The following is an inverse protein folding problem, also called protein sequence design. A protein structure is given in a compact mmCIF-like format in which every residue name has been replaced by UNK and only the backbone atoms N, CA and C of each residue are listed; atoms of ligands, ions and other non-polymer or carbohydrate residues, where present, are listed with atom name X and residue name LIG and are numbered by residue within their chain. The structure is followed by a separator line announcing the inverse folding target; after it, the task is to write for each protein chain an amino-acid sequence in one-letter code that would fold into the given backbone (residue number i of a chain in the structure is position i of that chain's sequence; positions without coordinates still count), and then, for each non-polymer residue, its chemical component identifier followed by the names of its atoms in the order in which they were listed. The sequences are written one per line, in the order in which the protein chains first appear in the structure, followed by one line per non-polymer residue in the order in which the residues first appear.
data_IF_176195850584
#
_entry.id   IF_176195850584
#
_cell.length_a   1.000
_cell.length_b   1.000
_cell.length_c   1.000
_cell.angle_alpha   90.00
_cell.angle_beta   90.00
_cell.angle_gamma   90.00
#
_symmetry.space_group_name_H-M   'P 1'
#
loop_
_entity.id
_entity.type
_entity.pdbx_description
1 polymer ?
#
# COMPACT_ATOMS: atom_id res chain seq x y z
N UNK A 1 2.49 -22.02 -39.52
CA UNK A 1 0.99 -21.26 -39.58
C UNK A 1 0.12 -22.26 -38.86
N UNK A 2 -0.62 -20.98 -37.26
CA UNK A 2 -1.86 -21.79 -36.98
C UNK A 2 -2.78 -20.93 -36.76
N UNK A 3 -3.74 -21.00 -37.56
CA UNK A 3 -5.22 -20.72 -37.84
C UNK A 3 -5.52 -20.69 -36.74
N UNK A 4 -6.16 -19.06 -36.18
CA UNK A 4 -6.33 -18.96 -35.39
C UNK A 4 -8.54 -18.88 -35.82
N UNK A 5 -9.07 -19.73 -34.84
CA UNK A 5 -10.62 -19.82 -35.30
C UNK A 5 -11.43 -18.52 -34.76
N UNK A 6 -12.24 -17.97 -35.15
CA UNK A 6 -12.32 -16.48 -34.71
C UNK A 6 -14.06 -17.51 -34.30
N UNK A 7 -13.86 -16.97 -32.62
CA UNK A 7 -15.15 -17.41 -32.23
C UNK A 7 -16.31 -15.92 -32.34
N UNK A 8 -17.15 -16.28 -32.95
CA UNK A 8 -18.29 -15.70 -33.65
C UNK A 8 -18.81 -14.79 -32.10
N UNK A 9 -18.42 -13.36 -31.83
CA UNK A 9 -19.70 -12.65 -30.69
C UNK A 9 -20.73 -12.70 -31.25
N UNK A 10 -22.08 -13.49 -30.76
CA UNK A 10 -22.62 -13.15 -29.98
C UNK A 10 -23.46 -11.38 -30.41
N UNK A 11 -23.84 -11.22 -31.65
CA UNK A 11 -24.24 -9.83 -31.77
C UNK A 11 -25.29 -9.27 -30.41
N UNK A 12 -24.83 -8.59 -29.63
CA UNK A 12 -25.56 -8.11 -28.58
C UNK A 12 -26.93 -7.46 -29.42
N UNK A 13 -27.26 -7.15 -30.52
CA UNK A 13 -28.46 -7.22 -31.51
C UNK A 13 -29.38 -8.03 -31.30
N UNK A 14 -28.60 -9.19 -31.32
CA UNK A 14 -29.29 -10.88 -31.25
C UNK A 14 -30.13 -11.31 -30.36
N UNK A 15 -29.30 -11.21 -29.12
CA UNK A 15 -30.02 -11.29 -27.55
C UNK A 15 -31.16 -10.35 -27.84
N UNK A 16 -30.86 -8.82 -27.75
CA UNK A 16 -32.08 -7.91 -27.40
C UNK A 16 -33.54 -8.37 -28.81
N UNK A 17 -33.22 -8.73 -29.75
CA UNK A 17 -34.26 -9.49 -30.51
C UNK A 17 -35.12 -10.52 -29.93
N UNK A 18 -34.11 -11.49 -29.42
CA UNK A 18 -34.67 -12.97 -28.65
C UNK A 18 -35.26 -12.32 -27.62
N UNK A 19 -35.19 -11.63 -26.46
CA UNK A 19 -35.80 -10.84 -25.51
C UNK A 19 -36.93 -10.38 -25.54
N UNK A 20 -36.80 -9.48 -26.65
CA UNK A 20 -37.98 -8.89 -27.13
C UNK A 20 -39.06 -9.63 -27.35
N UNK A 21 -39.07 -10.91 -28.13
CA UNK A 21 -39.56 -11.56 -28.65
C UNK A 21 -40.60 -12.42 -27.76
N UNK A 22 -40.29 -13.19 -26.71
CA UNK A 22 -40.08 -13.91 -25.66
C UNK A 22 -40.96 -12.89 -24.90
N UNK A 23 -40.72 -11.72 -24.24
CA UNK A 23 -41.76 -10.59 -23.89
C UNK A 23 -42.55 -10.55 -24.52
N UNK A 24 -43.47 -10.47 -25.71
CA UNK A 24 -44.25 -10.16 -26.77
C UNK A 24 -45.47 -11.29 -26.45
N UNK A 25 -44.56 -12.87 -27.00
CA UNK A 25 -45.18 -14.32 -26.86
C UNK A 25 -45.35 -14.20 -25.00
N UNK A 26 -45.19 -14.01 -23.99
CA UNK A 26 -45.33 -14.32 -22.99
C UNK A 26 -46.58 -13.31 -22.26
N UNK A 27 -46.33 -11.67 -22.69
CA UNK A 27 -47.42 -11.13 -22.57
C UNK A 27 -49.00 -11.41 -23.61
N UNK A 28 -48.76 -12.24 -24.46
CA UNK A 28 -49.37 -12.35 -25.32
C UNK A 28 -50.32 -13.50 -24.49
N UNK A 29 -49.30 -14.74 -24.05
CA UNK A 29 -50.21 -15.66 -23.28
C UNK A 29 -50.46 -15.18 -22.25
N UNK A 30 -50.38 -14.00 -21.74
CA UNK A 30 -50.56 -13.80 -20.00
C UNK A 30 -52.13 -13.10 -20.46
N UNK A 31 -52.06 -12.68 -21.21
CA UNK A 31 -53.72 -11.58 -22.17
C UNK A 31 -54.79 -12.76 -22.63
N UNK A 32 -54.20 -14.00 -23.52
CA UNK A 32 -54.98 -15.18 -23.60
C UNK A 32 -55.42 -16.20 -22.83
N UNK A 33 -54.92 -16.32 -21.73
CA UNK A 33 -55.14 -16.70 -20.37
C UNK A 33 -56.00 -16.39 -19.13
N UNK A 34 -55.66 -14.89 -19.27
CA UNK A 34 -56.91 -14.06 -18.60
C UNK A 34 -58.20 -14.08 -19.53
N UNK A 35 -58.63 -15.36 -20.51
CA UNK A 35 -60.00 -15.59 -20.91
C UNK A 35 -60.98 -15.95 -20.14
N UNK A 36 -61.46 -14.69 -19.82
CA UNK A 36 -62.83 -14.46 -19.30
C UNK A 36 -63.82 -15.82 -19.34
N UNK A 37 -63.82 -16.49 -18.13
CA UNK A 37 -64.56 -17.28 -18.37
C UNK A 37 -65.90 -17.00 -18.43
N UNK A 38 -67.02 -16.73 -19.44
CA UNK A 38 -67.55 -16.36 -19.97
C UNK A 38 -68.85 -17.06 -19.31
N UNK A 39 -69.30 -17.35 -17.77
CA UNK A 39 -70.18 -18.55 -17.30
C UNK A 39 -71.30 -17.62 -18.15
N UNK A 40 -72.19 -18.63 -19.12
CA UNK A 40 -73.10 -17.48 -19.69
C UNK A 40 -74.38 -18.32 -18.62
N UNK A 41 -74.54 -17.45 -17.99
CA UNK A 41 -75.88 -17.31 -16.89
C UNK A 41 -77.43 -17.41 -18.16
N UNK A 42 -77.40 -18.58 -17.67
CA UNK A 42 -79.00 -18.68 -18.02
C UNK A 42 -79.98 -18.19 -17.04
N UNK A 43 -80.48 -17.57 -17.29
CA UNK A 43 -81.16 -16.73 -16.51
C UNK A 43 -82.72 -17.11 -16.26
N UNK A 44 -82.70 -17.98 -15.08
CA UNK A 44 -83.97 -18.86 -14.72
C UNK A 44 -84.78 -17.38 -13.92
N UNK A 45 -86.27 -16.82 -14.88
CA UNK A 45 -86.93 -16.35 -13.18
C UNK A 45 -87.24 -16.74 -12.41
N UNK A 46 -86.68 -16.00 -11.28
CA UNK A 46 -87.23 -16.50 -9.81
C UNK A 46 -86.28 -17.43 -9.21
N UNK A 47 -85.42 -16.79 -8.22
CA UNK A 47 -84.69 -16.46 -7.09
C UNK A 47 -83.91 -15.56 -7.02
N UNK A 48 -84.83 -14.83 -5.71
CA UNK A 48 -84.27 -13.99 -4.93
C UNK A 48 -82.79 -13.29 -4.94
N UNK A 49 -82.83 -11.51 -4.98
CA UNK A 49 -81.23 -11.00 -5.06
C UNK A 49 -80.79 -10.94 -4.06
N UNK A 50 -81.03 -11.81 -3.24
CA UNK A 50 -79.93 -12.32 -1.79
C UNK A 50 -79.61 -13.71 -2.02
N UNK A 51 -79.65 -13.89 -3.31
CA UNK A 51 -78.57 -15.33 -3.75
C UNK A 51 -77.31 -14.60 -4.59
N UNK A 52 -77.66 -14.15 -5.36
CA UNK A 52 -76.55 -13.38 -6.15
C UNK A 52 -75.66 -12.06 -5.28
N UNK A 53 -76.54 -11.56 -4.12
CA UNK A 53 -75.46 -10.05 -3.33
C UNK A 53 -74.71 -11.43 -2.34
N UNK A 54 -75.47 -12.93 -1.86
CA UNK A 54 -74.56 -13.37 -1.15
C UNK A 54 -73.07 -14.01 -1.51
N UNK A 55 -73.56 -14.26 -3.19
CA UNK A 55 -72.40 -15.13 -3.57
C UNK A 55 -70.99 -14.11 -3.69
N UNK A 56 -71.53 -12.32 -4.57
CA UNK A 56 -70.37 -11.74 -4.76
C UNK A 56 -70.29 -11.28 -3.28
N UNK A 57 -70.53 -11.18 -2.54
CA UNK A 57 -69.92 -11.20 -1.02
C UNK A 57 -68.92 -12.09 -0.50
N UNK A 58 -69.07 -13.44 -0.86
CA UNK A 58 -67.78 -14.30 -0.72
C UNK A 58 -67.02 -14.43 -1.59
N UNK A 59 -67.19 -14.30 -3.02
CA UNK A 59 -66.07 -13.84 -3.66
C UNK A 59 -65.70 -12.83 -3.57
N UNK A 60 -65.75 -11.27 -2.54
CA UNK A 60 -65.54 -10.49 -2.49
C UNK A 60 -64.60 -10.50 -1.16
N UNK A 61 -65.00 -11.17 -0.33
CA UNK A 61 -63.88 -12.06 0.60
C UNK A 61 -63.07 -13.07 0.49
N UNK A 62 -63.26 -13.52 -0.55
CA UNK A 62 -62.45 -14.68 -1.33
C UNK A 62 -61.10 -13.59 -1.72
N UNK A 63 -61.57 -12.78 -2.73
CA UNK A 63 -60.50 -11.86 -2.99
C UNK A 63 -59.52 -10.84 -1.93
N UNK A 64 -60.17 -10.60 -1.17
CA UNK A 64 -59.48 -10.22 -0.04
C UNK A 64 -58.46 -10.46 0.50
N UNK A 65 -59.25 -11.83 0.70
CA UNK A 65 -58.20 -13.02 1.41
C UNK A 65 -56.59 -13.14 0.62
N UNK A 66 -57.25 -13.40 -0.67
CA UNK A 66 -55.82 -13.51 -1.50
C UNK A 66 -55.25 -12.71 -1.45
N UNK A 67 -55.60 -11.00 -1.55
CA UNK A 67 -55.12 -9.83 -1.99
C UNK A 67 -53.85 -9.86 -0.60
N UNK A 68 -54.40 -9.84 0.84
CA UNK A 68 -53.73 -9.85 1.63
C UNK A 68 -52.39 -10.62 2.00
N UNK A 69 -52.92 -12.06 1.40
CA UNK A 69 -51.90 -13.14 1.29
C UNK A 69 -50.66 -12.48 0.79
N UNK A 70 -50.91 -12.29 -0.64
CA UNK A 70 -49.99 -11.55 -1.99
C UNK A 70 -49.19 -10.48 -1.18
N UNK A 71 -50.06 -9.37 -0.82
CA UNK A 71 -49.09 -8.10 0.28
C UNK A 71 -48.25 -9.04 1.11
N UNK A 72 -48.54 -9.64 1.87
CA UNK A 72 -47.71 -10.20 3.26
C UNK A 72 -46.33 -11.21 2.35
N UNK A 73 -47.24 -12.18 1.36
CA UNK A 73 -46.01 -12.65 0.86
C UNK A 73 -44.63 -11.81 0.07
N UNK A 74 -45.17 -10.74 -0.87
CA UNK A 74 -44.56 -9.14 -1.55
C UNK A 74 -43.69 -8.92 -0.34
N UNK A 75 -43.83 -8.17 0.92
CA UNK A 75 -43.65 -7.88 1.80
C UNK A 75 -42.33 -8.38 2.74
N UNK A 76 -42.37 -9.68 2.46
CA UNK A 76 -41.60 -10.95 2.79
C UNK A 76 -40.58 -11.16 2.22
N UNK A 77 -41.09 -11.23 0.74
CA UNK A 77 -39.59 -11.09 -0.46
C UNK A 77 -39.01 -9.99 -0.41
N UNK A 78 -40.01 -8.63 -0.63
CA UNK A 78 -38.67 -7.29 -0.48
C UNK A 78 -37.81 -7.54 1.11
N UNK A 79 -38.05 -7.94 1.98
CA UNK A 79 -37.43 -8.07 3.05
C UNK A 79 -36.30 -8.98 2.94
N UNK A 80 -36.60 -10.23 2.28
CA UNK A 80 -35.48 -10.94 1.76
C UNK A 80 -34.65 -10.07 0.73
N UNK A 81 -35.16 -9.71 -0.22
CA UNK A 81 -34.42 -9.32 -1.36
C UNK A 81 -33.49 -7.93 -0.46
N UNK A 82 -33.78 -7.41 -0.23
CA UNK A 82 -32.79 -6.19 0.89
C UNK A 82 -31.57 -7.24 1.82
N UNK A 83 -31.98 -8.36 2.46
CA UNK A 83 -31.40 -9.11 3.31
C UNK A 83 -30.02 -9.47 2.15
N UNK A 84 -30.17 -9.63 1.04
CA UNK A 84 -29.53 -10.23 0.18
C UNK A 84 -29.04 -9.49 -0.29
N UNK A 85 -29.11 -8.27 -0.65
CA UNK A 85 -28.13 -7.00 -1.39
C UNK A 85 -27.06 -7.04 -0.17
N UNK A 86 -27.50 -6.85 1.29
CA UNK A 86 -26.68 -6.12 2.40
C UNK A 86 -25.53 -7.56 2.12
N UNK A 87 -26.01 -9.01 2.01
CA UNK A 87 -25.11 -9.71 2.08
C UNK A 87 -23.80 -10.07 0.70
N UNK A 88 -24.77 -9.31 0.03
CA UNK A 88 -23.62 -9.13 -1.81
C UNK A 88 -22.85 -8.22 -1.18
N UNK A 89 -23.50 -6.85 -0.99
CA UNK A 89 -22.54 -5.56 -0.42
C UNK A 89 -21.64 -6.18 0.70
N UNK A 90 -21.85 -6.41 1.19
CA UNK A 90 -20.72 -7.27 2.26
C UNK A 90 -19.85 -8.19 1.75
N UNK A 91 -20.42 -9.37 1.00
CA UNK A 91 -19.20 -9.82 0.17
C UNK A 91 -18.54 -9.32 -0.70
N UNK A 92 -19.05 -8.45 -1.37
CA UNK A 92 -18.21 -7.52 -2.45
C UNK A 92 -16.90 -6.68 -2.11
N UNK A 93 -17.22 -6.33 -0.12
CA UNK A 93 -15.87 -5.58 0.11
C UNK A 93 -15.21 -6.61 1.09
N UNK A 94 -15.11 -7.37 1.56
CA UNK A 94 -14.59 -9.17 2.09
C UNK A 94 -13.58 -9.33 0.78
N UNK A 95 -14.53 -9.54 -0.45
CA UNK A 95 -13.51 -9.74 -1.81
C UNK A 95 -12.84 -8.76 -1.92
N UNK A 96 -13.23 -7.29 -2.04
CA UNK A 96 -12.09 -6.84 -2.39
C UNK A 96 -11.04 -6.20 -1.52
N UNK A 97 -11.39 -6.89 -0.05
CA UNK A 97 -10.26 -6.35 0.61
C UNK A 97 -9.36 -7.99 1.09
N UNK A 98 -9.93 -8.60 0.36
CA UNK A 98 -8.89 -9.98 0.59
C UNK A 98 -8.15 -9.85 -0.92
N UNK A 99 -8.67 -8.90 -1.98
CA UNK A 99 -7.48 -9.47 -2.87
C UNK A 99 -6.73 -8.23 -3.23
N UNK A 100 -6.57 -6.95 -2.29
CA UNK A 100 -5.65 -6.47 -1.64
C UNK A 100 -4.60 -6.94 -0.93
N UNK A 101 -5.30 -7.63 -0.02
CA UNK A 101 -4.00 -8.45 0.46
C UNK A 101 -3.03 -9.61 0.18
N UNK A 102 -4.19 -9.88 -1.43
CA UNK A 102 -2.92 -11.23 -2.04
C UNK A 102 -2.51 -10.55 -2.32
N UNK A 103 -2.94 -8.51 -3.58
CA UNK A 103 -1.35 -8.49 -4.10
C UNK A 103 -1.08 -8.07 -3.59
N UNK A 104 -0.90 -7.54 -1.97
CA UNK A 104 0.68 -6.85 -0.88
C UNK A 104 0.92 -7.95 -1.05
N UNK A 105 0.74 -9.02 -0.18
CA UNK A 105 1.29 -10.41 -0.20
C UNK A 105 2.34 -11.05 -1.76
N UNK A 106 1.54 -10.70 -2.85
CA UNK A 106 2.38 -11.08 -4.12
C UNK A 106 3.21 -10.79 -4.21
N UNK A 107 3.33 -9.22 -4.12
CA UNK A 107 4.32 -7.98 -3.59
C UNK A 107 5.45 -8.27 -3.02
N UNK A 108 5.23 -8.73 -1.79
CA UNK A 108 6.05 -9.33 -0.53
C UNK A 108 7.08 -10.08 -0.94
N UNK A 109 6.07 -11.26 -1.25
CA UNK A 109 6.90 -12.71 -1.86
C UNK A 109 7.78 -12.55 -2.69
N UNK A 110 7.61 -11.77 -4.24
CA UNK A 110 8.49 -11.54 -5.35
C UNK A 110 9.35 -10.50 -4.57
N UNK A 111 9.85 -10.01 -3.72
CA UNK A 111 10.42 -8.78 -3.12
C UNK A 111 11.47 -9.98 -2.44
N UNK A 112 10.61 -10.73 -1.30
CA UNK A 112 11.29 -11.86 -0.56
C UNK A 112 12.42 -12.92 -1.59
N UNK A 113 11.68 -12.59 -2.58
CA UNK A 113 12.82 -14.35 -3.47
C UNK A 113 13.28 -13.50 -4.02
N UNK A 114 13.61 -12.32 -4.75
CA UNK A 114 14.92 -11.81 -4.92
C UNK A 114 15.68 -11.07 -4.13
N UNK A 115 15.14 -10.87 -2.46
CA UNK A 115 15.94 -10.58 -1.60
C UNK A 115 16.97 -11.75 -1.09
N UNK A 116 16.32 -13.32 -1.13
CA UNK A 116 16.98 -14.37 -0.87
C UNK A 116 18.37 -14.70 -2.13
N UNK A 117 17.28 -14.73 -3.55
CA UNK A 117 18.36 -14.89 -4.00
C UNK A 117 19.80 -14.11 -4.29
N UNK A 118 19.79 -12.78 -3.94
CA UNK A 118 20.76 -11.46 -4.44
C UNK A 118 21.14 -11.97 -2.79
N UNK A 119 21.04 -12.32 -2.27
CA UNK A 119 21.87 -12.64 -0.48
C UNK A 119 22.76 -13.83 -0.90
N UNK A 120 22.17 -14.94 -1.51
CA UNK A 120 22.88 -16.27 -1.80
C UNK A 120 23.82 -15.69 -2.96
N UNK A 121 23.82 -14.57 -3.67
CA UNK A 121 24.49 -14.31 -4.94
C UNK A 121 25.58 -13.23 -4.07
N UNK A 122 25.12 -12.52 -3.40
CA UNK A 122 26.35 -12.14 -2.35
C UNK A 122 27.32 -12.89 -1.72
N UNK A 123 26.11 -13.48 -0.96
CA UNK A 123 27.27 -14.69 -0.29
C UNK A 123 28.28 -15.43 -0.68
N UNK A 124 28.26 -15.85 -2.04
CA UNK A 124 28.90 -16.44 -2.95
C UNK A 124 29.65 -15.70 -3.56
N UNK A 125 29.73 -14.22 -4.05
CA UNK A 125 30.42 -13.26 -4.13
C UNK A 125 31.40 -12.62 -2.61
N UNK A 126 30.66 -12.63 -2.51
CA UNK A 126 31.78 -12.63 -0.43
C UNK A 126 32.78 -13.95 0.01
N UNK A 127 32.38 -14.72 -0.39
CA UNK A 127 33.15 -15.98 -0.15
C UNK A 127 34.11 -15.58 -1.46
N UNK A 128 34.12 -15.45 -2.39
CA UNK A 128 35.67 -15.62 -3.41
C UNK A 128 36.21 -14.23 -2.79
N UNK A 129 35.10 -13.50 -2.45
CA UNK A 129 36.04 -11.86 -2.42
C UNK A 129 36.87 -11.88 -1.01
N UNK A 130 36.29 -12.63 -0.15
CA UNK A 130 37.38 -13.33 1.16
C UNK A 130 38.23 -13.90 0.90
N UNK A 131 38.18 -15.44 0.25
CA UNK A 131 39.23 -15.93 -0.89
C UNK A 131 40.97 -14.77 -0.93
N UNK A 132 40.24 -13.88 -2.02
CA UNK A 132 40.87 -12.85 -2.75
C UNK A 132 41.59 -11.63 -1.61
N UNK A 133 40.57 -11.05 -0.76
CA UNK A 133 41.50 -10.39 0.30
C UNK A 133 42.47 -10.73 0.82
N UNK A 134 41.52 -12.04 1.54
CA UNK A 134 42.68 -12.91 2.39
C UNK A 134 44.29 -13.23 1.97
N UNK A 135 43.93 -12.87 0.52
CA UNK A 135 45.43 -12.91 -0.68
C UNK A 135 46.12 -12.19 -0.63
N UNK A 136 45.26 -10.64 -0.56
CA UNK A 136 45.85 -9.33 -0.91
C UNK A 136 45.68 -8.42 0.55
N UNK A 137 45.82 -8.65 1.44
CA UNK A 137 45.64 -7.89 2.89
C UNK A 137 47.25 -7.80 3.18
N UNK A 138 47.85 -8.01 2.45
CA UNK A 138 49.62 -7.29 2.62
C UNK A 138 49.61 -6.03 2.65
N UNK A 139 48.52 -4.67 2.09
CA UNK A 139 49.31 -3.45 1.66
C UNK A 139 47.76 -2.90 0.93
N UNK A 140 47.10 -2.34 1.70
CA UNK A 140 46.57 -1.21 1.45
C UNK A 140 45.78 -0.40 2.59
N UNK A 141 46.69 0.73 3.43
CA UNK A 141 45.37 1.34 4.04
C UNK A 141 44.28 2.55 3.72
N UNK A 142 43.08 1.65 3.72
CA UNK A 142 41.94 2.09 3.23
C UNK A 142 40.76 2.59 4.45
N UNK A 143 41.01 3.55 5.12
CA UNK A 143 39.91 3.58 5.76
C UNK A 143 38.39 3.30 5.40
N UNK A 144 37.93 2.20 5.93
CA UNK A 144 37.03 1.21 6.12
C UNK A 144 35.94 1.03 7.33
N UNK A 145 35.00 1.41 7.66
CA UNK A 145 34.56 1.46 9.17
C UNK A 145 33.50 0.39 8.45
N UNK A 146 33.70 -0.60 9.03
CA UNK A 146 32.29 -1.68 8.53
C UNK A 146 31.58 -1.65 7.57
N UNK A 147 32.87 -1.78 6.20
CA UNK A 147 32.69 -1.73 4.84
C UNK A 147 32.16 -0.88 4.28
N UNK A 148 31.65 0.30 4.96
CA UNK A 148 31.30 1.36 4.32
C UNK A 148 32.77 2.25 4.16
N UNK A 149 32.90 2.94 2.44
CA UNK A 149 33.47 4.25 2.21
C UNK A 149 33.00 5.55 2.97
N UNK A 150 33.99 6.17 3.74
CA UNK A 150 34.33 7.31 4.80
C UNK A 150 34.57 8.11 4.06
N UNK A 151 33.77 8.70 2.86
CA UNK A 151 34.48 9.20 1.85
C UNK A 151 33.21 10.64 1.70
N UNK A 152 32.51 10.40 2.44
CA UNK A 152 31.52 11.91 2.40
C UNK A 152 31.44 13.39 2.61
N UNK A 153 31.37 14.34 2.45
CA UNK A 153 31.89 15.42 2.46
C UNK A 153 30.53 15.98 3.03
N UNK A 154 29.58 15.48 2.66
CA UNK A 154 28.35 16.04 3.14
C UNK A 154 27.11 15.02 3.46
N UNK A 155 26.61 15.28 4.79
CA UNK A 155 25.56 14.14 5.25
C UNK A 155 24.64 14.78 5.49
N UNK A 156 22.88 13.93 4.66
CA UNK A 156 22.01 14.36 5.44
C UNK A 156 21.46 13.38 6.43
N UNK A 157 20.96 13.43 7.70
CA UNK A 157 20.24 12.82 8.42
C UNK A 157 18.66 13.05 8.24
N UNK A 158 18.15 11.87 7.84
CA UNK A 158 16.20 12.00 7.83
C UNK A 158 16.07 11.36 9.07
N UNK A 159 14.97 11.45 9.75
CA UNK A 159 14.24 11.27 10.79
C UNK A 159 13.28 10.72 11.19
N UNK A 160 12.97 9.80 10.92
CA UNK A 160 11.26 9.75 11.67
C UNK A 160 10.98 9.58 12.76
N UNK A 161 9.57 10.69 13.04
CA UNK A 161 9.15 11.13 13.72
C UNK A 161 7.81 11.05 14.39
N UNK A 162 7.69 9.69 14.01
CA UNK A 162 6.59 9.23 14.27
C UNK A 162 6.55 9.01 16.08
N UNK A 163 5.04 8.66 16.21
CA UNK A 163 4.71 7.86 17.64
C UNK A 163 5.61 6.84 18.14
N UNK A 164 6.11 6.06 17.16
CA UNK A 164 7.10 4.91 17.87
C UNK A 164 8.10 4.53 18.03
N UNK A 165 9.01 5.81 17.22
CA UNK A 165 10.22 6.40 17.41
C UNK A 165 10.12 6.84 18.39
N UNK A 166 9.41 8.37 18.54
CA UNK A 166 9.22 9.32 19.48
C UNK A 166 9.14 8.27 20.84
N UNK A 167 8.13 7.34 21.06
CA UNK A 167 7.97 7.14 23.04
C UNK A 167 9.44 5.86 23.02
N UNK A 168 9.22 5.07 22.09
CA UNK A 168 10.24 4.25 22.30
C UNK A 168 12.04 4.00 21.91
N UNK A 169 12.03 4.99 20.81
CA UNK A 169 13.65 4.36 20.29
C UNK A 169 14.13 6.00 19.69
N UNK A 170 13.87 7.14 20.43
CA UNK A 170 14.33 7.75 20.27
C UNK A 170 15.75 8.26 21.00
N UNK A 171 16.24 7.74 22.08
CA UNK A 171 17.32 7.96 23.04
C UNK A 171 18.29 7.26 22.19
N UNK A 172 17.86 5.55 21.34
CA UNK A 172 18.79 4.87 20.88
C UNK A 172 18.84 5.84 19.02
N UNK A 173 18.03 5.97 18.75
CA UNK A 173 18.27 7.15 17.69
C UNK A 173 19.33 8.01 17.36
N UNK A 174 19.03 8.72 18.65
CA UNK A 174 20.26 9.77 19.12
C UNK A 174 21.76 9.52 19.30
N UNK A 175 21.36 8.48 19.65
CA UNK A 175 23.16 7.63 20.08
C UNK A 175 23.54 7.02 19.02
N UNK A 176 22.35 6.49 18.28
CA UNK A 176 23.27 6.02 16.67
C UNK A 176 23.72 7.21 15.37
N UNK A 177 22.86 8.36 15.93
CA UNK A 177 23.27 8.87 14.35
C UNK A 177 24.85 9.90 15.43
N UNK A 178 24.75 9.76 17.15
CA UNK A 178 25.75 10.21 17.29
C UNK A 178 27.20 9.57 17.06
N UNK A 179 26.92 8.62 16.88
CA UNK A 179 27.88 7.49 16.26
C UNK A 179 28.02 7.22 15.20
N UNK A 180 27.34 7.52 14.12
CA UNK A 180 27.71 7.63 13.09
C UNK A 180 27.88 8.84 12.57
N UNK A 181 27.98 10.34 13.79
CA UNK A 181 28.81 11.24 13.38
C UNK A 181 30.06 11.41 13.59
N UNK A 182 30.41 10.46 14.84
CA UNK A 182 31.79 10.31 15.54
C UNK A 182 32.19 9.74 14.25
N UNK A 183 32.18 8.66 13.17
CA UNK A 183 32.88 8.48 12.15
C UNK A 183 33.26 9.30 11.02
N UNK A 184 32.94 10.17 11.06
CA UNK A 184 33.29 11.49 9.94
C UNK A 184 33.61 12.43 10.99
N UNK A 185 35.12 12.36 10.80
CA UNK A 185 35.69 13.58 11.81
C UNK A 185 35.61 15.41 11.08
N UNK A 186 35.40 15.53 10.08
CA UNK A 186 35.10 16.57 9.56
C UNK A 186 34.54 15.97 8.13
N UNK A 187 33.24 16.74 8.03
CA UNK A 187 32.59 16.99 6.95
C UNK A 187 32.86 18.86 6.59
N UNK A 188 32.32 19.07 5.16
CA UNK A 188 31.58 20.67 4.41
C UNK A 188 30.59 21.23 4.89
N UNK A 189 29.41 19.99 5.36
CA UNK A 189 28.16 20.47 5.45
C UNK A 189 27.33 19.42 5.93
N UNK A 190 26.70 19.39 7.27
CA UNK A 190 25.68 18.70 7.65
C UNK A 190 24.28 19.21 7.63
N UNK A 191 23.01 18.35 7.65
CA UNK A 191 21.21 18.49 7.46
C UNK A 191 20.68 17.57 8.55
N UNK A 192 19.83 18.19 9.03
CA UNK A 192 18.87 17.08 9.85
C UNK A 192 17.57 17.60 9.69
N UNK A 193 16.54 16.39 8.68
CA UNK A 193 15.40 16.44 8.31
C UNK A 193 14.59 15.74 8.82
N UNK A 194 13.06 15.57 9.09
CA UNK A 194 12.10 14.88 9.59
C UNK A 194 11.52 13.88 8.57
N UNK A 195 11.75 12.35 8.42
CA UNK A 195 10.72 11.92 7.47
C UNK A 195 9.50 12.31 6.18
N UNK A 196 9.04 13.70 6.97
CA UNK A 196 7.90 15.16 6.57
C UNK A 196 8.86 15.53 5.22
N UNK A 197 10.43 16.11 5.39
CA UNK A 197 11.08 16.83 4.55
C UNK A 197 11.03 17.94 5.56
N UNK A 198 10.13 17.91 6.96
CA UNK A 198 10.83 19.12 7.64
C UNK A 198 12.30 19.54 8.36
N UNK A 199 12.68 20.43 8.25
CA UNK A 199 14.06 20.64 8.61
C UNK A 199 14.49 20.87 10.23
N UNK A 200 15.51 20.38 10.70
CA UNK A 200 15.63 21.20 12.17
C UNK A 200 16.04 22.75 12.32
N UNK A 201 16.47 22.75 11.69
CA UNK A 201 16.57 24.52 11.81
C UNK A 201 15.93 24.96 10.27
N UNK A 202 14.84 26.04 10.41
CA UNK A 202 14.28 26.56 9.20
C UNK A 202 15.16 27.67 8.63
N UNK A 203 16.18 28.35 9.28
CA UNK A 203 16.85 28.77 8.41
C UNK A 203 18.05 28.29 7.74
N UNK A 204 18.02 27.24 7.96
CA UNK A 204 19.57 25.99 7.12
C UNK A 204 18.04 25.52 5.54
N UNK A 205 16.86 25.69 5.79
CA UNK A 205 16.24 25.48 4.80
C UNK A 205 16.73 25.68 3.42
N UNK A 206 17.26 24.22 2.32
CA UNK A 206 18.08 23.90 1.36
C UNK A 206 19.56 24.82 1.52
N UNK A 207 19.78 24.76 2.68
CA UNK A 207 21.39 24.88 3.06
C UNK A 207 21.85 24.15 3.80
N UNK A 208 22.97 24.18 3.48
CA UNK A 208 24.15 22.96 4.26
C UNK A 208 24.34 24.01 5.58
N UNK A 209 24.48 23.17 6.73
CA UNK A 209 25.06 23.73 8.27
C UNK A 209 26.37 23.32 8.07
N UNK A 210 27.42 24.28 7.97
CA UNK A 210 28.25 24.23 8.24
C UNK A 210 29.24 22.85 9.40
N UNK A 211 29.46 22.23 9.18
CA UNK A 211 29.94 21.31 10.60
C UNK A 211 31.46 22.04 11.99
N UNK A 212 30.80 22.04 12.38
CA UNK A 212 31.45 22.47 13.78
C UNK A 212 31.42 21.71 14.93
N UNK A 213 32.36 21.62 16.07
CA UNK A 213 32.04 20.81 16.78
C UNK A 213 30.87 21.38 18.14
N UNK A 214 30.78 22.66 18.20
CA UNK A 214 29.85 23.58 18.15
C UNK A 214 27.97 22.84 18.02
N UNK A 215 28.14 23.20 16.39
CA UNK A 215 26.90 23.22 16.00
C UNK A 215 26.36 21.03 15.90
N UNK A 216 27.36 20.41 15.62
CA UNK A 216 26.76 19.40 16.61
C UNK A 216 26.62 18.67 17.62
N UNK A 217 27.26 19.29 19.03
CA UNK A 217 26.13 19.78 20.22
C UNK A 217 24.93 20.43 20.12
N UNK A 218 25.24 21.33 19.42
CA UNK A 218 23.68 21.92 19.36
C UNK A 218 22.24 21.22 18.43
N UNK A 219 22.80 20.59 17.45
CA UNK A 219 22.07 19.74 16.57
C UNK A 219 21.46 18.40 17.53
N UNK A 220 22.30 18.00 18.06
CA UNK A 220 21.88 16.72 19.10
C UNK A 220 20.91 17.44 19.94
N UNK A 221 21.55 18.12 20.97
CA UNK A 221 20.75 18.96 21.66
C UNK A 221 18.98 18.86 21.19
N UNK A 222 19.20 19.88 20.53
CA UNK A 222 17.96 20.25 19.47
C UNK A 222 16.56 19.12 19.10
N UNK A 223 17.90 18.28 18.53
CA UNK A 223 16.97 16.95 18.34
C UNK A 223 16.22 16.50 19.44
N UNK A 224 16.69 16.27 20.72
CA UNK A 224 16.40 15.50 22.03
C UNK A 224 14.85 16.90 22.10
N UNK A 225 14.64 17.74 21.65
CA UNK A 225 13.65 18.14 21.88
C UNK A 225 12.83 18.59 20.63
N UNK A 226 13.08 18.11 19.64
CA UNK A 226 12.33 18.40 18.30
C UNK A 226 11.12 17.48 18.63
N UNK A 227 10.03 18.51 18.29
CA UNK A 227 8.20 17.84 18.64
C UNK A 227 7.93 17.89 17.16
N UNK A 228 7.96 17.06 15.96
CA UNK A 228 7.13 16.81 14.96
C UNK A 228 6.57 15.26 15.08
N UNK A 229 5.75 15.45 14.29
CA UNK A 229 4.93 14.16 13.88
C UNK A 229 4.91 13.55 12.32
N UNK A 230 4.99 12.61 12.45
CA UNK A 230 5.07 12.11 11.22
C UNK A 230 3.80 10.58 10.75
N UNK A 231 3.97 10.71 9.26
CA UNK A 231 3.11 9.03 9.16
C UNK A 231 3.64 7.69 9.32
N UNK A 232 5.41 8.24 9.43
CA UNK A 232 5.69 6.86 9.33
C UNK A 232 6.15 6.58 8.15
N UNK A 233 6.54 7.43 6.99
CA UNK A 233 7.26 7.25 5.67
C UNK A 233 8.18 8.07 5.41
N UNK A 234 9.48 7.04 5.11
CA UNK A 234 10.27 7.90 5.00
C UNK A 234 10.86 9.01 3.70
N UNK A 235 9.82 8.61 2.56
CA UNK A 235 9.91 8.46 1.33
C UNK A 235 9.90 10.29 1.14
N UNK A 236 9.07 11.12 1.78
CA UNK A 236 9.14 12.31 1.57
C UNK A 236 10.28 13.42 1.58
N UNK A 237 10.92 12.50 3.11
CA UNK A 237 12.30 13.25 3.43
C UNK A 237 13.19 12.82 2.52
N UNK A 238 13.04 11.81 1.68
CA UNK A 238 14.23 11.42 0.93
C UNK A 238 14.58 11.70 -0.31
N UNK A 239 12.91 12.06 -0.92
CA UNK A 239 12.85 12.56 -2.42
C UNK A 239 12.78 14.23 -2.18
N UNK A 240 12.91 14.86 -1.00
CA UNK A 240 13.17 16.65 -0.54
C UNK A 240 14.67 16.51 -0.33
N UNK A 241 15.30 15.55 0.03
CA UNK A 241 16.65 15.41 0.46
C UNK A 241 17.23 16.00 -0.90
N UNK A 242 17.04 14.05 -1.27
CA UNK A 242 17.65 14.59 -3.00
C UNK A 242 17.23 15.82 -3.64
N UNK A 243 16.29 15.91 -4.01
CA UNK A 243 15.49 17.35 -5.11
C UNK A 243 16.51 18.34 -4.46
N UNK A 244 16.32 18.66 -2.86
CA UNK A 244 16.99 20.18 -2.42
C UNK A 244 18.60 20.12 -3.19
N UNK A 245 19.33 18.69 -2.56
CA UNK A 245 20.85 18.86 -2.25
C UNK A 245 21.26 18.10 -3.25
N UNK A 246 20.98 17.87 -4.33
CA UNK A 246 21.57 16.68 -5.53
C UNK A 246 22.48 17.84 -6.28
N UNK A 247 23.76 17.12 -6.05
CA UNK A 247 24.94 17.95 -6.48
C UNK A 247 25.39 17.23 -7.10
N UNK A 248 26.02 17.21 -8.91
CA UNK A 248 26.93 16.08 -9.06
C UNK A 248 28.85 15.98 -8.51
N UNK A 249 28.58 17.66 -8.35
CA UNK A 249 30.26 17.65 -7.94
C UNK A 249 30.62 17.52 -6.34
N UNK A 250 29.34 16.99 -5.32
CA UNK A 250 29.35 16.87 -4.03
C UNK A 250 29.07 15.14 -3.95
N UNK A 251 30.35 15.06 -2.92
CA UNK A 251 29.89 13.44 -1.97
C UNK A 251 28.77 13.26 -1.26
N UNK A 252 27.99 13.09 -1.48
CA UNK A 252 26.75 13.42 -0.79
C UNK A 252 26.22 11.54 -0.08
N UNK A 253 26.29 11.58 1.08
CA UNK A 253 25.36 10.44 1.96
C UNK A 253 24.12 11.07 2.90
N UNK A 254 23.50 9.97 2.67
CA UNK A 254 21.67 10.35 3.29
C UNK A 254 21.63 9.42 4.20
N UNK A 255 21.61 9.37 5.48
CA UNK A 255 20.82 8.40 6.72
C UNK A 255 19.93 8.64 6.85
N UNK A 256 18.91 7.53 7.12
CA UNK A 256 17.41 7.37 7.08
C UNK A 256 17.08 6.47 8.33
N UNK A 257 16.93 7.14 9.25
CA UNK A 257 16.57 6.63 10.60
C UNK A 257 15.00 6.15 10.91
N UNK A 258 14.50 5.18 11.32
CA UNK A 258 13.42 4.59 11.33
C UNK A 258 13.13 3.52 11.33
N UNK A 259 11.34 2.93 12.02
CA UNK A 259 11.12 1.83 12.47
C UNK A 259 9.97 0.97 11.26
N UNK A 260 9.25 1.71 10.81
CA UNK A 260 7.75 1.59 10.33
C UNK A 260 7.92 2.40 8.43
N UNK A 261 6.97 1.82 7.50
CA UNK A 261 6.98 2.53 6.27
C UNK A 261 5.43 2.05 6.25
N UNK A 262 4.48 2.80 6.37
CA UNK A 262 3.21 2.96 6.20
C UNK A 262 2.52 3.00 4.58
N UNK A 263 3.47 3.63 3.86
CA UNK A 263 3.08 3.79 2.14
C UNK A 263 2.82 2.79 1.42
N UNK A 264 1.94 2.67 0.39
CA UNK A 264 1.05 1.88 -0.10
C UNK A 264 2.31 0.98 -1.04
N UNK A 265 3.08 1.10 -2.28
CA UNK A 265 3.83 0.74 -2.55
C UNK A 265 5.46 0.89 -2.81
N UNK A 266 6.45 -0.30 -2.77
CA UNK A 266 7.58 -0.44 -1.94
C UNK A 266 8.14 0.12 -3.38
N UNK A 267 7.77 -0.66 -4.29
CA UNK A 267 8.48 -0.22 -6.16
C UNK A 267 7.98 0.89 -6.39
N UNK A 268 6.81 1.49 -6.14
CA UNK A 268 6.83 2.78 -7.03
C UNK A 268 7.62 4.03 -6.05
N UNK A 269 8.12 3.77 -4.53
CA UNK A 269 9.17 4.25 -4.00
C UNK A 269 10.45 4.53 -4.79
N UNK A 270 10.84 3.15 -5.09
CA UNK A 270 12.17 3.28 -5.41
C UNK A 270 12.26 3.88 -6.54
N UNK A 271 11.27 3.32 -7.79
CA UNK A 271 11.14 3.94 -9.31
C UNK A 271 11.23 5.27 -9.21
N UNK A 272 10.68 5.82 -7.62
CA UNK A 272 10.69 7.68 -7.59
C UNK A 272 12.58 8.00 -7.29
N UNK A 273 12.81 7.52 -6.64
CA UNK A 273 13.75 7.48 -6.33
C UNK A 273 15.07 7.47 -6.89
N UNK A 274 14.98 6.33 -8.02
CA UNK A 274 15.80 6.27 -8.98
C UNK A 274 15.55 7.23 -9.87
N UNK A 275 14.82 8.24 -10.51
CA UNK A 275 14.69 9.06 -11.21
C UNK A 275 15.14 10.14 -10.47
N UNK A 276 15.34 10.24 -9.48
CA UNK A 276 15.79 11.41 -8.86
C UNK A 276 17.12 11.36 -8.56
N UNK A 277 17.37 10.29 -8.20
CA UNK A 277 18.76 9.99 -8.21
C UNK A 277 19.91 9.26 -9.33
N UNK A 278 19.76 9.33 -10.61
CA UNK A 278 20.32 8.65 -12.11
C UNK A 278 21.57 8.31 -11.46
N UNK A 279 21.67 6.63 -11.92
CA UNK A 279 23.47 5.94 -11.82
C UNK A 279 23.86 6.77 -13.30
N UNK A 280 25.45 6.93 -12.71
CA UNK A 280 26.13 7.53 -13.72
C UNK A 280 26.29 6.44 -14.85
N UNK A 281 27.13 6.62 -15.47
CA UNK A 281 28.02 5.91 -16.74
C UNK A 281 28.33 4.44 -16.58
N UNK A 282 29.25 4.55 -14.96
CA UNK A 282 30.02 3.53 -14.31
C UNK A 282 28.85 2.78 -13.53
N UNK A 283 27.31 3.03 -13.50
CA UNK A 283 26.83 2.37 -12.70
C UNK A 283 26.34 3.06 -11.03
N UNK A 284 26.98 3.64 -10.74
CA UNK A 284 27.37 4.43 -9.43
C UNK A 284 25.97 5.72 -9.06
N UNK A 285 25.53 6.14 -8.03
CA UNK A 285 24.36 7.38 -7.85
C UNK A 285 25.78 8.26 -7.38
N UNK A 286 25.02 9.52 -7.24
CA UNK A 286 25.78 10.77 -6.73
C UNK A 286 25.87 10.86 -5.19
N UNK A 287 24.36 10.42 -4.89
CA UNK A 287 24.06 10.37 -3.48
C UNK A 287 23.76 9.00 -2.99
N UNK A 288 24.48 8.67 -2.05
CA UNK A 288 24.49 7.56 -1.31
C UNK A 288 23.15 7.46 -0.37
N UNK A 289 22.43 5.94 0.10
CA UNK A 289 21.35 6.32 1.18
C UNK A 289 21.44 5.07 1.39
N UNK A 290 21.68 5.45 2.85
CA UNK A 290 21.94 4.26 4.18
C UNK A 290 20.62 4.29 4.72
N UNK A 291 20.73 2.99 5.41
CA UNK A 291 18.95 2.74 6.21
C UNK A 291 19.28 2.57 7.58
N UNK A 292 18.81 2.59 8.70
CA UNK A 292 19.04 2.62 9.94
C UNK A 292 17.60 2.16 10.67
N UNK A 293 17.06 1.08 10.69
CA UNK A 293 16.14 -0.05 11.28
C UNK A 293 16.06 0.04 12.61
N UNK A 294 15.07 0.67 12.91
CA UNK A 294 15.16 0.50 14.72
C UNK A 294 14.24 -0.90 15.16
N UNK A 295 14.72 -1.50 16.52
CA UNK A 295 13.16 -2.83 16.69
C UNK A 295 12.30 -1.92 16.81
N UNK A 296 11.03 -3.21 16.63
CA UNK A 296 9.69 -2.39 17.51
C UNK A 296 9.17 -3.83 18.38
N UNK A 297 8.32 -3.28 19.58
CA UNK A 297 8.33 -4.09 20.68
C UNK A 297 7.88 -5.48 20.22
N UNK A 298 8.36 -6.82 21.01
CA UNK A 298 8.05 -7.57 20.57
C UNK A 298 6.48 -8.28 20.82
N UNK A 299 5.59 -7.21 21.70
CA UNK A 299 4.85 -7.65 21.95
C UNK A 299 3.62 -6.26 21.14
N UNK A 300 3.71 -6.01 20.24
CA UNK A 300 3.37 -4.69 19.50
C UNK A 300 2.79 -5.63 18.42
N UNK A 301 1.18 -4.92 18.25
CA UNK A 301 -0.07 -5.42 17.44
C UNK A 301 1.03 -5.60 15.80
N UNK A 302 0.27 -6.82 15.15
CA UNK A 302 0.61 -7.45 13.90
C UNK A 302 0.49 -5.92 12.94
N UNK A 303 -0.31 -4.99 12.55
CA UNK A 303 -0.07 -4.37 11.72
C UNK A 303 1.27 -3.31 12.11
N UNK A 304 1.65 -2.95 13.50
CA UNK A 304 3.34 -2.41 13.49
C UNK A 304 4.49 -3.20 12.98
N UNK A 305 4.14 -5.12 13.32
CA UNK A 305 5.02 -5.87 12.68
C UNK A 305 5.63 -6.31 11.22
N UNK A 306 4.03 -5.54 10.59
CA UNK A 306 3.85 -5.63 9.07
C UNK A 306 4.81 -4.25 8.73
N UNK A 307 4.18 -3.22 9.09
CA UNK A 307 4.93 -1.95 8.37
C UNK A 307 6.88 -1.73 8.93
N UNK A 308 7.11 -2.64 9.67
CA UNK A 308 8.50 -2.70 10.08
C UNK A 308 9.13 -3.60 9.03
N UNK A 309 8.74 -4.60 8.79
CA UNK A 309 9.25 -5.44 7.77
C UNK A 309 9.35 -4.47 6.34
N UNK A 310 8.04 -3.39 6.16
CA UNK A 310 7.89 -2.74 4.90
C UNK A 310 9.07 -1.98 4.98
N UNK A 311 9.43 -1.28 6.04
CA UNK A 311 10.22 -0.30 6.25
C UNK A 311 11.80 -1.33 5.66
N UNK A 312 12.10 -2.30 6.56
CA UNK A 312 13.26 -3.05 6.64
C UNK A 312 13.41 -3.19 4.63
N UNK A 313 12.80 -4.06 4.56
CA UNK A 313 12.66 -4.62 2.55
C UNK A 313 12.58 -2.99 2.02
N UNK A 314 12.00 -2.05 2.14
CA UNK A 314 12.07 -0.78 1.62
C UNK A 314 13.56 -0.21 1.77
N UNK A 315 14.59 -0.12 2.65
CA UNK A 315 15.47 0.83 3.25
C UNK A 315 16.24 -0.75 2.62
N UNK A 316 16.35 -1.83 2.58
CA UNK A 316 17.44 -2.65 2.08
C UNK A 316 17.66 -2.16 0.40
N UNK A 317 16.44 -2.33 -0.29
CA UNK A 317 16.57 -2.13 -1.96
C UNK A 317 16.81 -0.43 -2.01
N UNK A 318 16.65 0.43 -1.99
CA UNK A 318 17.15 1.64 -1.77
C UNK A 318 18.00 1.47 -1.28
N UNK A 319 18.65 1.02 -0.54
CA UNK A 319 20.62 1.69 0.12
C UNK A 319 21.11 0.83 -0.76
N UNK A 320 20.97 -0.51 -1.43
CA UNK A 320 21.92 -1.04 -2.15
C UNK A 320 21.54 -0.70 -3.71
N UNK A 321 20.46 -0.09 -3.94
CA UNK A 321 20.44 0.79 -5.62
C UNK A 321 21.27 2.00 -5.30
N UNK A 322 20.97 2.20 -4.46
CA UNK A 322 22.09 3.90 -3.65
C UNK A 322 23.40 3.81 -3.46
N UNK A 323 24.50 2.35 -4.00
CA UNK A 323 25.46 2.64 -3.16
C UNK A 323 25.54 2.81 -1.40
N UNK A 324 24.56 2.43 -0.97
CA UNK A 324 24.53 2.49 0.89
C UNK A 324 24.04 1.00 1.02
N UNK A 325 24.16 1.20 2.73
CA UNK A 325 23.80 -0.07 3.21
C UNK A 325 22.77 0.25 4.15
N UNK A 326 21.81 -1.44 4.44
CA UNK A 326 20.68 -1.05 5.69
C UNK A 326 21.36 -1.85 6.67
N UNK A 327 20.85 -1.09 7.63
CA UNK A 327 21.37 -1.94 9.66
C UNK A 327 20.10 -1.48 10.21
N UNK A 328 20.16 -3.53 10.97
CA UNK A 328 19.25 -2.98 12.25
C UNK A 328 19.72 -2.79 13.31
N UNK A 329 19.04 -2.04 14.23
CA UNK A 329 19.72 -1.73 15.89
C UNK A 329 19.10 -2.44 16.63
N UNK A 330 20.04 -3.38 17.59
CA UNK A 330 19.51 -4.15 18.35
C UNK A 330 18.97 -3.58 19.68
#
# INVERSE_FOLDING_TARGET
MKKRRDTEIFSLSFLDIITCGFGAIILLLVITNTGISSTSIEMSPDTSDNGLIRNVQEQLFEVRGKTNILSRDLTDAKEQLSGFEQRVAHLNRKKYSAENRLSDLQEHSSVQSSITNQFESAKQSLTKEMQRLLSTIKNADTELVGGIPVDSEYIIFIVDTSGSMVQVNWGKMIQQLTTTLDVYPNVKGLQIMSDMGNYLYSQYRGKWIPDTPGRRRAMISNLSSWNTFSNSSPVEGITRAISAFYDPNKKISIYVFGDEFTGKSITNVVKTIDRLNPKDNSGNTKIRIHGVGFPIPENAPEHFQITSQRYATLMREVSQKNGGTFIGVN
#
